data_IF_089873841524
#
_entry.id   IF_089873841524
#
_cell.length_a   1.000
_cell.length_b   1.000
_cell.length_c   1.000
_cell.angle_alpha   90.00
_cell.angle_beta   90.00
_cell.angle_gamma   90.00
#
_symmetry.space_group_name_H-M   'P 1'
#
loop_
_entity.id
_entity.type
_entity.pdbx_description
1 polymer ?
#
# COMPACT_ATOMS: atom_id res chain seq x y z
N UNK A 1 43.35 38.61 11.63
CA UNK A 1 42.63 38.80 10.26
C UNK A 1 42.72 37.33 9.44
N UNK A 2 41.46 37.10 9.22
CA UNK A 2 40.47 35.79 8.36
C UNK A 2 41.66 35.03 7.70
N UNK A 3 41.23 33.27 7.62
CA UNK A 3 40.46 32.97 6.92
C UNK A 3 40.73 31.52 6.98
N UNK A 4 39.06 31.00 6.85
CA UNK A 4 38.71 29.62 6.65
C UNK A 4 39.06 29.00 5.65
N UNK A 5 39.27 27.65 5.37
CA UNK A 5 39.13 26.64 4.77
C UNK A 5 39.38 25.21 5.18
N UNK A 6 38.32 24.19 5.27
CA UNK A 6 37.54 23.71 4.73
C UNK A 6 37.96 21.97 4.20
N UNK A 7 37.48 21.61 5.42
CA UNK A 7 37.76 19.72 5.61
C UNK A 7 36.34 19.20 5.82
N UNK A 8 35.54 19.44 4.77
CA UNK A 8 34.27 18.58 4.65
C UNK A 8 34.13 17.16 5.21
N UNK A 9 33.91 16.97 6.27
CA UNK A 9 33.80 15.46 7.31
C UNK A 9 32.83 14.93 6.15
N UNK A 10 33.69 13.36 5.24
CA UNK A 10 32.10 13.03 5.21
C UNK A 10 31.41 12.36 6.13
N UNK A 11 29.94 13.32 6.07
CA UNK A 11 28.74 12.41 6.57
C UNK A 11 28.53 10.96 5.89
N UNK A 12 29.32 10.19 6.25
CA UNK A 12 28.32 8.81 5.87
C UNK A 12 26.87 9.08 5.91
N UNK A 13 26.22 9.66 5.07
CA UNK A 13 24.71 9.11 4.77
C UNK A 13 25.01 7.76 5.15
N UNK A 14 24.77 7.02 6.32
CA UNK A 14 23.69 5.89 6.05
C UNK A 14 22.82 6.06 5.95
N UNK A 15 22.54 5.70 4.37
CA UNK A 15 20.90 5.79 4.15
C UNK A 15 20.44 4.45 4.94
N UNK A 16 19.69 4.74 6.18
CA UNK A 16 18.76 4.13 6.58
C UNK A 16 17.85 3.78 5.14
N UNK A 17 18.16 2.75 4.56
CA UNK A 17 17.24 1.94 4.35
C UNK A 17 16.10 1.73 5.43
N UNK A 18 15.33 2.69 5.26
CA UNK A 18 13.84 2.49 5.66
C UNK A 18 13.64 0.99 5.13
N UNK A 19 13.17 -0.11 6.22
CA UNK A 19 13.09 -0.96 5.03
C UNK A 19 11.89 -0.94 4.67
N UNK A 20 11.47 -0.09 3.63
CA UNK A 20 10.56 -0.05 2.36
C UNK A 20 9.94 -1.25 2.59
N UNK A 21 9.20 -1.75 3.34
CA UNK A 21 8.88 -2.86 4.20
C UNK A 21 8.13 -3.53 2.74
N UNK A 22 8.75 -5.10 2.11
CA UNK A 22 8.66 -4.93 0.77
C UNK A 22 6.85 -5.50 0.31
N UNK A 23 6.09 -5.03 0.23
CA UNK A 23 4.59 -5.12 0.29
C UNK A 23 4.67 -5.95 -0.18
N UNK A 24 4.44 -6.82 0.54
CA UNK A 24 3.97 -8.41 0.18
C UNK A 24 2.61 -8.33 -1.04
N UNK A 25 2.81 -8.01 -1.93
CA UNK A 25 1.21 -8.23 -2.88
C UNK A 25 0.49 -8.86 -2.53
N UNK A 26 0.98 -10.61 -2.12
CA UNK A 26 0.07 -11.75 -2.16
C UNK A 26 -0.58 -11.26 -0.56
N UNK A 27 -0.23 -10.78 -0.11
CA UNK A 27 -0.47 -10.79 1.58
C UNK A 27 -1.09 -9.69 2.05
N UNK A 28 -1.77 -8.65 0.69
CA UNK A 28 -2.20 -7.31 0.95
C UNK A 28 -3.07 -6.91 0.25
N UNK A 29 -4.77 -7.17 0.39
CA UNK A 29 -5.79 -6.70 -0.10
C UNK A 29 -6.07 -5.04 -0.13
N UNK A 30 -6.51 -4.97 -1.75
CA UNK A 30 -6.95 -3.94 -2.36
C UNK A 30 -8.35 -3.84 -2.43
N UNK A 31 -9.42 -2.65 -1.58
CA UNK A 31 -10.40 -2.77 -1.31
C UNK A 31 -11.00 -1.57 -2.06
N UNK A 32 -11.51 -1.28 -3.24
CA UNK A 32 -11.98 -0.59 -3.61
C UNK A 32 -13.26 -0.19 -4.33
N UNK A 33 -14.22 0.38 -3.79
CA UNK A 33 -15.88 0.47 -4.07
C UNK A 33 -16.13 0.32 -5.10
N UNK A 34 -17.06 -0.27 -5.47
CA UNK A 34 -17.88 0.20 -6.94
C UNK A 34 -18.04 1.18 -7.65
N UNK A 35 -18.12 2.25 -6.59
CA UNK A 35 -18.58 4.19 -6.99
C UNK A 35 -17.05 4.42 -7.17
N UNK A 36 -15.66 3.74 -7.22
CA UNK A 36 -14.56 4.54 -7.69
C UNK A 36 -14.93 4.45 -9.47
N UNK A 37 -14.63 5.58 -10.14
CA UNK A 37 -14.29 5.84 -11.47
C UNK A 37 -13.35 5.17 -11.96
N UNK A 38 -13.17 4.53 -13.21
CA UNK A 38 -12.46 3.08 -13.94
C UNK A 38 -11.14 3.99 -14.28
N UNK A 39 -10.97 5.29 -14.54
CA UNK A 39 -9.75 6.25 -14.53
C UNK A 39 -9.18 6.85 -13.33
N UNK A 40 -9.33 6.18 -12.21
CA UNK A 40 -8.87 6.86 -10.61
C UNK A 40 -8.07 5.30 -10.25
N UNK A 41 -8.90 3.75 -10.62
CA UNK A 41 -8.51 2.65 -10.96
C UNK A 41 -6.68 2.57 -11.44
N UNK A 42 -5.61 3.28 -10.93
CA UNK A 42 -4.38 3.30 -11.58
C UNK A 42 -3.62 1.79 -10.96
N UNK A 43 -4.02 0.87 -11.59
CA UNK A 43 -3.02 -0.53 -10.86
C UNK A 43 -2.24 -0.56 -11.85
N UNK A 44 -1.20 -1.62 -10.47
CA UNK A 44 -0.31 -2.56 -10.80
C UNK A 44 -0.70 -3.81 -9.38
N UNK A 45 -1.41 -3.28 -8.46
CA UNK A 45 -2.14 -4.88 -7.84
C UNK A 45 -2.50 -5.39 -9.24
N UNK A 46 -2.50 -6.28 -9.95
CA UNK A 46 -3.38 -6.86 -10.55
C UNK A 46 -3.83 -8.53 -9.94
N UNK A 47 -3.85 -8.21 -8.64
CA UNK A 47 -4.29 -9.43 -7.47
C UNK A 47 -4.68 -8.80 -6.42
N UNK A 48 -5.33 -9.77 -5.46
CA UNK A 48 -6.07 -9.23 -3.87
C UNK A 48 -7.08 -7.51 -4.67
N UNK A 49 -7.77 -7.36 -5.51
CA UNK A 49 -8.42 -6.37 -5.47
C UNK A 49 -9.49 -6.75 -5.32
N UNK A 50 -10.67 -6.55 -4.01
CA UNK A 50 -12.01 -6.26 -3.73
C UNK A 50 -12.53 -5.39 -3.74
N UNK A 51 -13.88 -5.41 -4.55
CA UNK A 51 -15.14 -4.37 -4.99
C UNK A 51 -15.96 -5.02 -3.34
N UNK A 52 -16.11 -6.07 -3.07
CA UNK A 52 -17.27 -6.47 -2.09
C UNK A 52 -16.73 -7.05 -0.50
N UNK A 53 -17.11 -7.09 0.31
CA UNK A 53 -17.35 -7.57 1.63
C UNK A 53 -17.07 -8.92 1.57
N UNK A 54 -17.52 -9.86 0.77
CA UNK A 54 -17.46 -11.20 0.07
C UNK A 54 -16.20 -11.34 -0.42
N UNK A 55 -15.72 -10.62 -1.27
CA UNK A 55 -14.33 -10.72 -1.77
C UNK A 55 -13.53 -11.04 -0.79
N UNK A 56 -13.53 -9.83 0.00
CA UNK A 56 -12.11 -9.93 0.73
C UNK A 56 -12.50 -11.07 2.06
N UNK A 57 -13.67 -11.25 2.53
CA UNK A 57 -13.68 -12.68 2.87
C UNK A 57 -12.67 -14.17 2.53
N UNK A 58 -13.07 -14.15 1.19
CA UNK A 58 -12.21 -15.23 0.34
C UNK A 58 -10.91 -15.22 0.67
N UNK A 59 -10.08 -13.94 0.51
CA UNK A 59 -9.21 -13.46 0.78
C UNK A 59 -8.94 -14.06 2.14
N UNK A 60 -8.96 -13.45 3.16
CA UNK A 60 -8.84 -13.59 4.59
C UNK A 60 -9.17 -14.89 4.82
N UNK A 61 -9.74 -15.93 4.63
CA UNK A 61 -9.72 -17.25 4.60
C UNK A 61 -8.34 -18.06 4.58
N UNK A 62 -7.52 -17.82 3.50
CA UNK A 62 -6.33 -18.16 2.88
C UNK A 62 -5.64 -17.88 4.66
N UNK A 63 -6.08 -16.95 5.27
CA UNK A 63 -5.04 -16.92 6.52
C UNK A 63 -3.52 -16.54 6.36
N UNK A 64 -2.99 -16.09 5.38
CA UNK A 64 -2.15 -15.28 4.74
C UNK A 64 -2.30 -13.78 4.70
N UNK A 65 -3.00 -12.90 4.46
CA UNK A 65 -3.58 -11.42 4.48
C UNK A 65 -3.15 -10.42 5.86
N UNK A 66 -1.92 -9.76 5.52
CA UNK A 66 -1.24 -9.21 6.53
C UNK A 66 -1.92 -7.86 6.61
N UNK A 67 -1.94 -7.53 5.72
CA UNK A 67 -2.77 -5.40 4.96
C UNK A 67 -3.42 -5.61 4.40
N UNK A 68 -4.33 -4.50 4.55
CA UNK A 68 -5.64 -4.35 4.04
C UNK A 68 -5.18 -2.90 3.20
N UNK A 69 -5.90 -2.42 2.05
CA UNK A 69 -5.89 -0.77 1.65
C UNK A 69 -6.90 -0.12 0.98
N UNK A 70 -6.93 0.64 1.87
CA UNK A 70 -8.37 0.90 1.26
C UNK A 70 -8.19 2.35 0.37
N UNK A 71 -9.10 1.86 -0.47
CA UNK A 71 -9.05 3.83 -0.89
C UNK A 71 -10.30 4.63 -0.66
N UNK A 72 -9.71 6.05 -0.50
CA UNK A 72 -10.57 6.67 -0.02
C UNK A 72 -12.06 6.83 0.52
N UNK A 73 -12.69 6.75 -0.62
CA UNK A 73 -14.15 6.70 -1.09
C UNK A 73 -14.78 5.14 -0.36
N UNK A 74 -13.71 4.65 0.05
CA UNK A 74 -14.37 3.61 1.14
C UNK A 74 -15.50 4.28 2.29
N UNK A 75 -16.67 3.35 2.43
CA UNK A 75 -17.62 4.25 3.55
C UNK A 75 -16.96 3.83 4.63
N UNK A 76 -16.79 4.46 5.69
CA UNK A 76 -16.45 4.63 6.60
C UNK A 76 -16.95 3.10 7.86
N UNK A 77 -18.40 2.89 7.46
CA UNK A 77 -18.94 1.91 8.18
C UNK A 77 -18.66 0.34 7.01
N UNK A 78 -18.45 0.28 6.02
CA UNK A 78 -17.70 -0.70 5.37
C UNK A 78 -16.69 -1.13 5.28
N UNK A 79 -15.53 -0.22 5.85
CA UNK A 79 -14.15 -0.39 6.03
C UNK A 79 -14.01 -0.58 7.61
N UNK A 80 -14.64 -0.31 8.73
CA UNK A 80 -14.87 -0.75 9.76
C UNK A 80 -15.81 -2.15 10.24
N UNK A 81 -16.78 -2.59 9.44
CA UNK A 81 -17.05 -4.12 9.45
C UNK A 81 -15.86 -4.96 8.44
N UNK A 82 -14.63 -4.39 7.86
CA UNK A 82 -13.46 -5.24 7.31
C UNK A 82 -13.28 -4.97 8.15
N UNK A 83 -12.58 -4.15 8.49
CA UNK A 83 -11.28 -4.47 9.67
C UNK A 83 -12.02 -5.13 10.87
N UNK A 84 -12.89 -5.10 11.20
CA UNK A 84 -13.49 -6.00 12.37
C UNK A 84 -13.21 -7.83 12.30
N UNK A 85 -13.87 -8.37 11.04
CA UNK A 85 -13.77 -9.62 10.49
C UNK A 85 -12.06 -9.48 9.86
N UNK A 86 -11.23 -8.90 9.53
CA UNK A 86 -9.99 -8.92 9.12
C UNK A 86 -9.29 -9.15 10.58
N UNK A 87 -9.39 -8.54 11.85
CA UNK A 87 -9.11 -8.95 13.08
C UNK A 87 -9.38 -10.42 13.67
N UNK A 88 -10.29 -10.63 13.43
CA UNK A 88 -10.41 -12.29 13.83
C UNK A 88 -9.60 -13.07 13.05
N UNK A 89 -9.41 -13.06 11.82
CA UNK A 89 -8.64 -14.10 11.17
C UNK A 89 -7.11 -13.87 11.76
N UNK A 90 -6.48 -11.93 11.84
CA UNK A 90 -5.57 -12.10 12.28
C UNK A 90 -5.91 -10.63 12.66
N UNK A 91 -5.37 -10.94 14.20
CA UNK A 91 -5.36 -10.00 15.20
C UNK A 91 -4.66 -9.09 15.11
N UNK A 92 -3.24 -9.06 14.10
CA UNK A 92 -1.67 -7.82 13.71
C UNK A 92 -2.30 -7.43 12.33
N UNK A 93 -3.13 -7.51 11.61
CA UNK A 93 -3.67 -6.72 10.64
C UNK A 93 -3.26 -5.23 10.42
N UNK A 94 -2.78 -4.86 9.38
CA UNK A 94 -2.59 -3.44 9.28
C UNK A 94 -3.52 -3.08 8.33
N UNK A 95 -4.28 -1.73 8.82
CA UNK A 95 -5.35 -1.13 7.74
C UNK A 95 -4.33 0.25 7.49
N UNK A 96 -4.38 0.33 5.54
CA UNK A 96 -4.01 1.61 5.41
C UNK A 96 -4.96 2.45 4.49
N UNK A 97 -4.83 3.62 4.37
CA UNK A 97 -6.09 4.42 3.18
C UNK A 97 -5.02 4.89 1.99
N UNK A 98 -5.04 5.44 0.87
CA UNK A 98 -4.39 5.75 -0.20
C UNK A 98 -4.89 5.61 -1.02
N UNK A 99 -4.64 6.75 -2.10
CA UNK A 99 -4.98 6.81 -3.91
C UNK A 99 -3.79 6.23 -4.39
N UNK A 100 -2.47 5.57 -3.63
CA UNK A 100 -1.32 5.51 -4.19
C UNK A 100 -1.37 3.61 -4.08
N UNK A 101 -1.95 3.62 -5.23
CA UNK A 101 -1.45 1.76 -5.14
C UNK A 101 -0.20 1.62 -5.86
N UNK A 102 0.44 0.33 -5.81
CA UNK A 102 1.74 0.31 -6.41
C UNK A 102 1.53 0.20 -7.99
N UNK A 103 2.13 1.20 -8.70
CA UNK A 103 2.20 1.38 -10.06
C UNK A 103 2.98 0.66 -10.65
N UNK A 104 3.29 0.05 -11.84
CA UNK A 104 4.51 -0.64 -12.81
C UNK A 104 4.89 0.72 -12.29
N UNK A 105 6.29 0.59 -12.28
CA UNK A 105 7.44 1.44 -12.77
C UNK A 105 7.32 1.95 -14.45
N UNK A 106 6.47 3.20 -14.69
CA UNK A 106 6.61 3.21 -16.11
C UNK A 106 7.86 2.81 -16.64
N UNK A 107 8.65 2.30 -16.94
CA UNK A 107 10.00 1.97 -17.55
C UNK A 107 10.36 3.10 -18.30
N UNK A 108 11.48 3.65 -18.58
CA UNK A 108 12.13 4.54 -18.96
C UNK A 108 12.32 4.63 -20.48
N UNK A 109 11.34 3.98 -21.57
CA UNK A 109 11.44 4.27 -22.88
C UNK A 109 10.81 4.89 -23.20
N UNK A 110 10.23 5.41 -22.65
CA UNK A 110 9.87 7.26 -23.50
C UNK A 110 10.89 7.75 -24.41
N UNK A 111 10.94 6.88 -25.76
CA UNK A 111 11.71 7.46 -27.19
C UNK A 111 10.64 8.75 -27.24
N UNK A 112 11.77 10.06 -27.48
CA UNK A 112 11.27 11.67 -27.52
C UNK A 112 10.66 11.89 -28.74
#
# INVERSE_FOLDING_TARGET
>A
MSKLSGKTSKINQSYSTDEESVVSLERTIYFIPDNVPSNQIVFSAVKNICGTFDDVLVYLESGKVDKIIFHPLTNSHTRRQIVQWAKIFNPSIQEQITTHFPSKSCGSNQVA
#
